data_IF_512925786404
#
_entry.id   IF_512925786404
#
_cell.length_a   1.000
_cell.length_b   1.000
_cell.length_c   1.000
_cell.angle_alpha   90.00
_cell.angle_beta   90.00
_cell.angle_gamma   90.00
#
_symmetry.space_group_name_H-M   'P 1'
#
loop_
_entity.id
_entity.type
_entity.pdbx_description
1 polymer ?
#
# COMPACT_ATOMS: atom_id res chain seq x y z
N UNK A 1 12.18 24.89 -12.49
CA UNK A 1 13.27 24.49 -11.90
C UNK A 1 14.21 23.96 -13.26
N UNK A 2 15.75 24.92 -13.29
CA UNK A 2 16.84 23.75 -13.56
C UNK A 2 17.67 23.58 -12.66
N UNK A 3 17.64 22.74 -11.99
CA UNK A 3 18.71 21.94 -11.45
C UNK A 3 18.41 20.41 -11.49
N UNK A 4 20.19 19.91 -11.34
CA UNK A 4 19.83 18.11 -11.18
C UNK A 4 18.62 17.58 -10.50
N UNK A 5 18.36 16.82 -11.14
CA UNK A 5 17.26 16.17 -10.32
C UNK A 5 18.22 15.33 -9.00
N UNK A 6 17.25 15.73 -7.81
CA UNK A 6 17.59 15.59 -6.44
C UNK A 6 17.14 14.08 -6.25
N UNK A 7 17.98 13.48 -5.79
CA UNK A 7 18.09 11.46 -5.49
C UNK A 7 16.58 11.41 -5.20
N UNK A 8 15.73 10.28 -5.59
CA UNK A 8 14.87 9.46 -4.89
C UNK A 8 14.90 9.58 -3.51
N UNK A 9 14.42 9.78 -2.53
CA UNK A 9 14.80 9.09 -1.09
C UNK A 9 14.16 7.92 -0.62
N UNK A 10 14.75 6.99 -1.24
CA UNK A 10 13.92 5.54 -1.57
C UNK A 10 13.11 5.10 -0.02
N UNK A 11 13.71 5.55 1.39
CA UNK A 11 12.54 5.22 2.47
C UNK A 11 10.95 5.66 2.15
N UNK A 12 10.94 6.63 1.10
CA UNK A 12 9.59 7.51 1.19
C UNK A 12 8.74 6.07 0.82
N UNK A 13 8.89 5.25 0.16
CA UNK A 13 8.03 3.36 -0.52
C UNK A 13 7.34 3.16 0.85
N UNK A 14 6.29 3.10 0.50
CA UNK A 14 5.09 2.32 1.54
C UNK A 14 3.72 2.97 1.80
N UNK A 15 2.77 2.25 2.60
CA UNK A 15 1.75 2.88 2.67
C UNK A 15 1.58 3.17 3.64
N UNK A 16 0.53 4.30 3.27
CA UNK A 16 0.12 5.42 4.30
C UNK A 16 -1.08 5.62 4.62
N UNK A 17 -1.56 5.94 5.42
CA UNK A 17 -3.10 6.20 5.97
C UNK A 17 -3.69 7.34 6.42
N UNK A 18 -4.39 8.27 5.79
CA UNK A 18 -4.84 9.12 6.52
C UNK A 18 -5.49 9.55 7.56
N UNK A 19 -4.93 10.08 8.32
CA UNK A 19 -5.85 10.02 10.47
C UNK A 19 -7.18 10.47 10.45
N UNK A 20 -7.51 11.39 9.09
CA UNK A 20 -9.01 11.51 9.49
C UNK A 20 -9.69 10.15 8.57
N UNK A 21 -9.57 9.07 8.34
CA UNK A 21 -9.88 7.83 8.53
C UNK A 21 -10.41 7.43 9.62
N UNK A 22 -9.60 7.45 10.41
CA UNK A 22 -10.47 7.11 11.91
C UNK A 22 -11.09 7.95 12.57
N UNK A 23 -11.37 9.25 12.00
CA UNK A 23 -12.22 9.95 13.11
C UNK A 23 -13.39 9.91 12.02
N UNK A 24 -13.85 9.70 10.80
CA UNK A 24 -14.70 8.94 10.11
C UNK A 24 -15.40 7.78 10.50
N UNK A 25 -14.52 7.10 10.68
CA UNK A 25 -14.88 5.47 11.31
C UNK A 25 -15.59 5.99 12.39
N UNK A 26 -15.27 6.71 13.71
CA UNK A 26 -15.71 6.89 14.68
C UNK A 26 -16.90 7.31 14.70
N UNK A 27 -17.39 8.08 13.82
CA UNK A 27 -18.60 8.96 12.91
C UNK A 27 -19.47 8.21 12.37
N UNK A 28 -18.82 6.66 12.44
CA UNK A 28 -20.18 5.81 11.30
C UNK A 28 -19.95 5.49 10.04
N UNK A 29 -18.77 6.50 9.48
CA UNK A 29 -18.93 6.72 8.21
C UNK A 29 -17.47 5.15 7.44
N UNK A 30 -17.69 4.69 6.66
CA UNK A 30 -16.96 3.79 6.38
C UNK A 30 -16.18 4.27 5.18
N UNK A 31 -15.11 4.99 5.49
CA UNK A 31 -14.38 5.50 4.44
C UNK A 31 -12.97 5.36 5.00
N UNK A 32 -12.04 5.06 3.50
CA UNK A 32 -10.66 5.13 3.79
C UNK A 32 -9.52 6.05 2.99
N UNK A 33 -8.86 7.01 3.46
CA UNK A 33 -7.94 7.29 2.76
C UNK A 33 -6.50 6.75 2.73
N UNK A 34 -5.69 6.77 1.44
CA UNK A 34 -4.44 5.70 1.58
C UNK A 34 -3.48 6.23 0.73
N UNK A 35 -2.14 6.78 0.70
CA UNK A 35 -1.30 6.96 -0.67
C UNK A 35 -0.26 5.84 -0.15
N UNK A 36 -0.05 5.07 -1.30
CA UNK A 36 0.86 3.94 -1.41
C UNK A 36 1.94 4.98 -2.33
N UNK A 37 3.35 5.00 -1.74
CA UNK A 37 4.19 5.40 -2.69
C UNK A 37 5.11 4.06 -2.55
N UNK A 38 5.80 3.83 -4.13
CA UNK A 38 6.44 3.29 -4.10
C UNK A 38 7.90 3.76 -5.42
N UNK A 39 8.88 2.53 -5.79
CA UNK A 39 9.58 2.88 -6.58
C UNK A 39 9.75 2.16 -7.78
N UNK A 40 9.94 2.40 -8.72
CA UNK A 40 9.91 1.98 -10.24
C UNK A 40 10.97 1.15 -10.12
N UNK A 41 11.13 0.00 -11.23
CA UNK A 41 12.54 -0.36 -11.77
C UNK A 41 13.68 0.53 -12.32
N UNK A 42 13.29 1.77 -12.40
CA UNK A 42 14.32 3.11 -13.32
C UNK A 42 14.63 3.79 -12.19
N UNK A 43 13.94 3.45 -10.62
CA UNK A 43 14.46 4.31 -9.27
C UNK A 43 13.87 5.40 -9.47
N UNK A 44 12.63 5.64 -10.25
CA UNK A 44 11.72 6.77 -10.04
C UNK A 44 10.69 6.76 -8.97
N UNK A 45 10.29 7.66 -7.99
CA UNK A 45 9.07 7.73 -7.36
C UNK A 45 7.73 7.94 -7.81
N UNK A 46 6.53 6.79 -8.20
CA UNK A 46 5.48 6.84 -8.71
C UNK A 46 4.63 6.69 -6.79
N UNK A 47 3.41 7.45 -7.24
CA UNK A 47 2.25 6.90 -5.72
C UNK A 47 1.01 6.79 -6.21
N UNK A 48 0.38 5.73 -5.63
CA UNK A 48 -1.62 5.94 -5.89
C UNK A 48 -1.76 6.45 -4.40
N UNK A 49 -3.08 6.93 -4.36
CA UNK A 49 -3.93 7.76 -3.65
C UNK A 49 -5.13 7.05 -3.96
N UNK A 50 -5.62 6.24 -2.91
CA UNK A 50 -6.90 5.73 -3.19
C UNK A 50 -8.34 6.38 -1.97
N UNK A 51 -9.18 5.91 -2.37
CA UNK A 51 -9.93 6.27 -1.03
C UNK A 51 -11.19 5.45 -1.72
N UNK A 52 -11.39 4.41 -0.58
CA UNK A 52 -13.06 4.21 -0.53
C UNK A 52 -13.85 4.15 0.50
N UNK A 53 -14.91 4.54 -0.39
CA UNK A 53 -16.39 4.51 0.58
C UNK A 53 -16.92 3.28 0.33
N UNK A 54 -17.70 2.93 1.56
CA UNK A 54 -18.87 2.27 1.90
C UNK A 54 -20.03 3.16 1.81
N UNK A 55 -21.01 3.31 1.01
CA UNK A 55 -21.95 3.54 1.02
C UNK A 55 -23.61 3.20 1.10
N UNK A 56 -24.33 3.69 2.05
CA UNK A 56 -25.98 3.22 2.08
C UNK A 56 -26.47 4.35 1.64
N UNK A 57 -27.62 4.10 0.62
CA UNK A 57 -28.69 4.95 0.30
C UNK A 57 -30.16 4.11 0.74
N UNK A 58 -30.88 5.67 0.82
CA UNK A 58 -32.34 4.97 1.49
C UNK A 58 -33.15 5.06 0.12
N UNK A 59 -32.59 5.79 -1.50
CA UNK A 59 -33.04 5.71 -2.38
C UNK A 59 -32.49 4.86 -3.78
N UNK A 60 -31.31 5.19 -3.14
CA UNK A 60 -30.35 4.31 -4.73
C UNK A 60 -29.87 2.89 -4.11
N UNK A 61 -29.25 2.60 -5.03
CA UNK A 61 -28.18 1.10 -4.68
C UNK A 61 -27.13 1.09 -3.93
N UNK A 62 -26.75 0.52 -2.82
CA UNK A 62 -25.91 0.66 -1.88
C UNK A 62 -24.66 -0.21 -2.63
N UNK A 63 -23.61 0.51 -2.32
CA UNK A 63 -22.17 0.26 -3.32
C UNK A 63 -21.06 0.58 -2.41
N UNK A 64 -20.06 0.30 -3.04
CA UNK A 64 -18.86 0.88 -2.66
C UNK A 64 -17.95 1.47 -3.74
N UNK A 65 -17.40 2.81 -3.57
CA UNK A 65 -17.11 3.77 -4.77
C UNK A 65 -15.16 3.61 -3.73
N UNK A 66 -14.71 3.04 -5.16
CA UNK A 66 -12.78 3.58 -4.90
C UNK A 66 -12.69 4.78 -6.01
N UNK A 67 -12.47 5.46 -5.98
CA UNK A 67 -10.86 6.49 -6.12
C UNK A 67 -9.55 6.51 -6.13
N UNK A 68 -8.80 6.17 -7.67
CA UNK A 68 -7.79 5.67 -7.78
C UNK A 68 -7.07 7.02 -8.33
N UNK A 69 -6.09 7.93 -7.50
CA UNK A 69 -5.60 8.99 -8.52
C UNK A 69 -4.10 8.20 -8.50
N UNK A 70 -3.59 8.37 -9.52
CA UNK A 70 -1.93 7.82 -9.51
C UNK A 70 -1.03 8.70 -10.56
N UNK A 71 0.22 8.79 -9.97
CA UNK A 71 1.12 10.28 -10.39
C UNK A 71 2.35 9.59 -10.20
N UNK A 72 3.60 10.62 -10.55
CA UNK A 72 4.77 10.92 -9.98
C UNK A 72 5.14 11.31 -8.60
N UNK A 73 5.73 11.40 -8.03
CA UNK A 73 6.81 12.05 -6.95
C UNK A 73 7.86 12.46 -7.07
N UNK A 74 8.13 13.91 -7.27
CA UNK A 74 9.29 14.45 -7.30
C UNK A 74 10.20 14.61 -5.43
N UNK A 75 11.18 14.57 -4.98
CA UNK A 75 11.72 14.23 -3.46
C UNK A 75 13.00 15.59 -3.85
N UNK A 76 12.52 16.80 -2.89
CA UNK A 76 13.99 17.52 -2.30
C UNK A 76 14.33 17.16 -0.70
N UNK A 77 15.30 17.66 -0.44
CA UNK A 77 15.51 17.45 0.78
C UNK A 77 14.76 18.14 1.64
N UNK A 78 13.70 18.63 1.38
CA UNK A 78 12.26 19.07 2.46
C UNK A 78 11.27 19.67 1.62
N UNK A 79 11.24 18.79 0.74
CA UNK A 79 9.76 19.41 -0.05
C UNK A 79 9.29 17.82 -1.15
N UNK A 80 7.88 17.15 -0.85
CA UNK A 80 8.02 16.58 -1.66
C UNK A 80 6.44 16.90 -2.54
N UNK A 81 6.90 16.78 -3.92
CA UNK A 81 6.04 17.41 -4.77
C UNK A 81 5.00 16.07 -5.72
N UNK A 82 3.73 16.00 -5.71
CA UNK A 82 2.99 14.80 -6.28
C UNK A 82 2.48 15.36 -7.32
N UNK A 83 2.97 14.77 -8.69
CA UNK A 83 2.26 15.27 -9.90
C UNK A 83 1.30 14.25 -10.27
N UNK A 84 -0.40 14.68 -9.65
CA UNK A 84 -0.93 13.68 -10.88
C UNK A 84 -1.66 13.74 -12.13
N UNK A 85 -1.55 12.54 -12.69
CA UNK A 85 -1.54 12.19 -14.14
C UNK A 85 -2.73 11.22 -14.38
N UNK A 86 -2.87 11.02 -13.54
CA UNK A 86 -4.51 9.93 -13.47
C UNK A 86 -5.41 10.12 -12.37
N UNK A 87 -6.44 9.85 -12.84
CA UNK A 87 -7.52 9.48 -11.59
C UNK A 87 -8.55 8.42 -12.77
N UNK A 88 -9.36 7.66 -11.39
CA UNK A 88 -10.36 6.78 -11.89
C UNK A 88 -10.76 6.53 -10.95
N UNK A 89 -12.30 6.23 -11.25
CA UNK A 89 -13.29 5.94 -10.39
C UNK A 89 -13.88 4.08 -10.62
N UNK A 90 -14.11 3.67 -9.63
CA UNK A 90 -14.55 2.62 -9.79
C UNK A 90 -15.31 2.18 -8.68
N UNK A 91 -16.83 1.64 -9.03
CA UNK A 91 -17.97 1.11 -7.89
C UNK A 91 -18.56 -0.15 -8.03
N UNK A 92 -18.50 -0.99 -7.04
CA UNK A 92 -19.15 -1.82 -6.83
C UNK A 92 -20.36 -2.15 -6.13
N UNK A 93 -21.30 -2.31 -6.72
CA UNK A 93 -22.56 -2.85 -6.29
C UNK A 93 -22.84 -3.77 -5.22
N UNK A 94 -23.71 -3.62 -4.23
CA UNK A 94 -24.16 -4.71 -3.16
C UNK A 94 -25.61 -5.26 -3.46
N UNK A 95 -25.41 -6.73 -3.89
CA UNK A 95 -26.42 -7.26 -4.32
C UNK A 95 -27.17 -8.20 -2.75
N UNK A 96 -25.98 -8.19 -1.93
CA UNK A 96 -27.03 -8.48 -0.75
C UNK A 96 -28.30 -8.54 -0.30
N UNK A 97 -28.34 -8.97 0.98
CA UNK A 97 -29.78 -8.30 2.18
C UNK A 97 -29.36 -7.16 2.82
N UNK A 98 -29.73 -5.77 2.92
CA UNK A 98 -29.61 -4.79 4.04
C UNK A 98 -29.80 -4.70 5.03
N UNK A 99 -28.62 -4.69 5.62
CA UNK A 99 -28.63 -4.36 7.16
C UNK A 99 -28.95 -2.88 7.56
N UNK A 100 -28.75 -2.52 8.87
CA UNK A 100 -28.60 -1.40 9.21
C UNK A 100 -27.57 -0.89 9.51
N UNK A 101 -26.48 -2.08 9.69
CA UNK A 101 -25.00 -1.87 9.59
C UNK A 101 -24.47 -1.95 8.77
N UNK A 102 -23.85 -1.03 7.86
CA UNK A 102 -23.15 -1.40 6.55
C UNK A 102 -21.73 -2.18 6.75
N UNK A 103 -21.30 -2.34 7.85
CA UNK A 103 -20.34 -3.42 8.04
C UNK A 103 -20.46 -5.27 8.34
N UNK A 104 -21.65 -5.32 8.80
CA UNK A 104 -22.73 -6.64 8.37
C UNK A 104 -23.00 -6.80 7.16
N UNK A 105 -22.61 -6.11 5.87
CA UNK A 105 -22.70 -6.72 4.72
C UNK A 105 -22.16 -7.43 4.19
N UNK A 106 -22.56 -8.72 3.80
CA UNK A 106 -22.00 -10.23 2.96
C UNK A 106 -20.71 -9.87 2.44
N UNK A 107 -19.69 -9.87 2.20
CA UNK A 107 -18.77 -9.36 1.20
C UNK A 107 -18.43 -9.82 0.01
N UNK A 108 -19.21 -11.73 -0.16
CA UNK A 108 -19.54 -12.10 -1.04
C UNK A 108 -20.56 -11.63 -2.47
N UNK A 109 -21.65 -10.74 -1.48
CA UNK A 109 -22.60 -10.17 -2.83
C UNK A 109 -22.54 -8.93 -2.93
N UNK A 110 -21.29 -8.55 -3.05
CA UNK A 110 -20.76 -7.21 -3.67
C UNK A 110 -20.13 -7.84 -5.16
N UNK A 111 -20.56 -7.19 -6.31
CA UNK A 111 -20.25 -7.55 -7.58
C UNK A 111 -18.88 -7.15 -7.81
N UNK A 112 -18.13 -7.03 -8.66
CA UNK A 112 -16.66 -6.94 -9.40
C UNK A 112 -16.67 -5.21 -9.37
N UNK A 113 -15.51 -4.44 -9.11
CA UNK A 113 -15.41 -3.30 -9.24
C UNK A 113 -15.84 -3.02 -11.11
N UNK A 114 -16.70 -2.17 -11.51
CA UNK A 114 -17.15 -1.14 -12.19
C UNK A 114 -16.19 -0.03 -12.48
N UNK A 115 -15.61 0.26 -13.72
CA UNK A 115 -14.55 1.38 -14.06
C UNK A 115 -16.08 2.47 -14.36
N UNK A 116 -16.21 3.59 -13.93
CA UNK A 116 -16.88 4.51 -14.39
C UNK A 116 -16.56 5.76 -14.63
N UNK A 117 -15.11 6.27 -14.54
CA UNK A 117 -14.96 7.24 -14.73
C UNK A 117 -13.58 7.00 -14.90
N UNK A 118 -12.36 7.69 -15.65
CA UNK A 118 -11.29 7.99 -16.59
C UNK A 118 -11.17 9.42 -16.40
N UNK A 119 -9.95 10.16 -15.95
CA UNK A 119 -9.57 11.41 -16.61
C UNK A 119 -7.76 11.16 -16.75
N UNK A 120 -7.34 11.65 -17.67
CA UNK A 120 -5.76 11.84 -17.71
C UNK A 120 -5.79 13.26 -17.33
N UNK A 121 -4.64 13.85 -16.85
CA UNK A 121 -4.48 15.23 -17.19
C UNK A 121 -2.83 15.43 -17.58
N UNK A 122 -2.66 15.93 -18.45
CA UNK A 122 -1.41 16.55 -18.95
C UNK A 122 -0.59 17.20 -17.94
N UNK A 123 0.23 16.88 -17.01
CA UNK A 123 1.60 17.46 -16.60
C UNK A 123 1.26 18.78 -17.12
N UNK A 124 1.09 19.79 -15.80
CA UNK A 124 1.18 21.27 -15.90
C UNK A 124 0.82 21.90 -14.74
N UNK A 125 1.16 23.60 -14.75
CA UNK A 125 0.74 24.30 -13.42
C UNK A 125 -0.70 24.09 -13.28
N UNK A 126 -0.30 23.83 -11.86
CA UNK A 126 -1.35 23.44 -10.53
C UNK A 126 -1.84 22.03 -10.42
N UNK A 127 -1.17 20.97 -11.19
CA UNK A 127 -1.25 19.60 -11.21
C UNK A 127 -0.34 19.15 -10.21
N UNK A 128 0.11 19.78 -9.34
CA UNK A 128 1.29 19.64 -8.06
C UNK A 128 0.79 19.77 -7.00
N UNK A 129 0.86 18.83 -5.94
CA UNK A 129 -0.01 18.83 -4.54
C UNK A 129 1.94 19.10 -3.54
N UNK A 130 2.07 20.28 -3.28
CA UNK A 130 3.00 19.99 -1.96
C UNK A 130 2.81 19.52 -0.77
N UNK A 131 3.93 18.56 -0.28
CA UNK A 131 4.25 17.66 1.15
C UNK A 131 5.32 17.93 1.51
N UNK A 132 5.28 17.48 2.60
CA UNK A 132 6.87 17.81 3.84
C UNK A 132 6.91 16.54 4.49
N UNK A 133 7.92 15.90 4.49
CA UNK A 133 7.86 14.68 5.66
C UNK A 133 8.63 15.28 6.81
N UNK A 134 7.44 14.43 7.84
CA UNK A 134 7.87 14.52 9.09
C UNK A 134 9.30 14.64 9.33
N UNK A 135 10.22 14.94 10.68
CA UNK A 135 11.13 14.25 11.26
C UNK A 135 11.07 12.99 11.17
N UNK A 136 10.44 12.42 11.78
CA UNK A 136 10.21 10.92 11.97
C UNK A 136 10.47 9.72 11.03
N UNK A 137 10.20 10.85 9.93
CA UNK A 137 10.29 9.77 8.37
C UNK A 137 8.81 8.85 7.91
N UNK A 138 7.69 9.06 9.29
CA UNK A 138 6.96 8.03 8.97
C UNK A 138 5.64 8.44 8.54
N UNK A 139 5.12 10.20 8.63
CA UNK A 139 4.03 10.64 8.19
C UNK A 139 4.46 12.11 7.19
N UNK A 140 3.90 11.76 5.93
CA UNK A 140 3.40 12.86 4.98
C UNK A 140 2.27 13.83 5.35
N UNK A 141 2.92 15.31 5.76
CA UNK A 141 2.18 16.08 5.54
C UNK A 141 1.61 16.68 4.50
N UNK A 142 0.32 17.14 4.12
CA UNK A 142 0.20 18.05 2.79
C UNK A 142 -0.23 19.40 2.99
N UNK A 143 0.08 20.37 2.52
CA UNK A 143 -0.20 21.93 2.47
C UNK A 143 -1.38 22.12 2.86
N UNK A 144 -2.71 21.05 2.36
CA UNK A 144 -4.01 21.16 2.39
C UNK A 144 -4.63 20.50 4.31
N UNK A 145 -3.15 20.74 4.91
CA UNK A 145 -3.19 20.12 6.12
C UNK A 145 -3.66 18.48 6.49
N UNK A 146 -4.07 17.65 5.20
CA UNK A 146 -3.75 16.54 5.24
C UNK A 146 -2.51 15.90 5.66
N UNK A 147 -2.80 14.49 7.34
CA UNK A 147 -1.61 13.94 7.20
C UNK A 147 -1.96 12.28 7.40
N UNK A 148 -1.01 12.11 6.50
CA UNK A 148 -0.83 10.59 6.12
C UNK A 148 -0.14 9.83 6.97
N UNK A 149 0.28 8.82 7.62
CA UNK A 149 1.10 8.21 8.61
C UNK A 149 1.65 6.34 8.00
N UNK A 150 2.51 6.07 7.96
CA UNK A 150 3.12 4.83 7.55
C UNK A 150 2.51 4.22 7.85
N UNK A 151 2.36 3.03 7.27
CA UNK A 151 1.79 1.51 7.77
C UNK A 151 3.15 0.26 7.66
N UNK A 152 3.79 -0.09 8.96
CA UNK A 152 4.69 -0.50 8.89
C UNK A 152 6.48 -0.26 8.38
N UNK A 153 7.21 -0.71 7.81
CA UNK A 153 8.45 -0.47 7.38
C UNK A 153 8.46 0.19 5.79
N UNK A 154 9.49 0.98 5.57
CA UNK A 154 9.62 1.26 3.86
C UNK A 154 8.93 -0.41 3.17
N UNK A 155 8.52 -0.17 2.15
CA UNK A 155 7.98 -1.40 1.39
C UNK A 155 8.89 -1.23 0.23
N UNK A 156 10.27 -1.89 0.76
CA UNK A 156 11.27 -1.58 -0.03
C UNK A 156 12.00 -3.33 -0.21
N UNK A 157 12.82 -3.85 -1.58
CA UNK A 157 13.29 -4.96 -1.41
C UNK A 157 12.20 -5.87 -1.75
N UNK A 158 12.93 -7.25 -1.84
CA UNK A 158 11.92 -8.50 -1.80
C UNK A 158 11.83 -9.23 -0.64
N UNK A 159 10.41 -9.88 -0.37
CA UNK A 159 10.08 -10.43 0.55
C UNK A 159 9.76 -11.62 0.18
N UNK A 160 10.62 -12.80 1.17
CA UNK A 160 10.09 -14.48 1.01
C UNK A 160 9.62 -14.96 1.84
N UNK A 161 8.21 -15.40 1.26
CA UNK A 161 6.98 -16.00 2.07
C UNK A 161 7.19 -17.07 2.42
N UNK A 162 6.60 -17.87 2.86
CA UNK A 162 6.11 -19.46 3.29
C UNK A 162 4.97 -20.15 3.37
N UNK A 163 4.47 -20.45 2.41
CA UNK A 163 3.05 -20.87 2.01
C UNK A 163 3.54 -22.74 1.84
N UNK A 164 3.28 -22.46 3.34
CA UNK A 164 3.22 -24.47 4.13
C UNK A 164 4.63 -25.16 3.11
N UNK A 165 4.72 -25.85 2.12
CA UNK A 165 5.66 -27.05 1.99
C UNK A 165 6.49 -25.57 0.75
N UNK A 166 5.69 -24.32 0.67
CA UNK A 166 6.51 -23.32 -0.78
C UNK A 166 6.71 -22.46 -0.48
N UNK A 167 7.70 -22.34 -1.46
CA UNK A 167 8.65 -20.61 -0.36
C UNK A 167 8.31 -20.06 -1.90
N UNK A 168 7.28 -18.17 -1.70
CA UNK A 168 7.20 -17.43 -2.90
C UNK A 168 7.70 -16.30 -2.28
N UNK A 169 8.65 -15.88 -3.49
CA UNK A 169 9.53 -14.57 -3.48
C UNK A 169 9.06 -13.26 -4.36
N UNK A 170 8.59 -12.03 -3.47
CA UNK A 170 8.02 -11.20 -4.58
C UNK A 170 8.83 -9.83 -4.10
N UNK A 171 8.11 -8.47 -4.54
CA UNK A 171 8.86 -7.21 -4.36
C UNK A 171 7.56 -7.11 -3.08
N UNK A 172 8.36 -6.42 -2.15
CA UNK A 172 7.99 -6.21 -0.65
C UNK A 172 7.38 -4.83 -0.79
N UNK A 173 6.20 -5.07 -1.62
CA UNK A 173 4.95 -3.50 -2.12
C UNK A 173 3.59 -3.47 -1.99
N UNK A 174 3.30 -5.01 -0.69
CA UNK A 174 1.92 -5.04 -0.20
C UNK A 174 2.43 -5.09 1.11
N UNK A 175 1.38 -3.97 1.82
CA UNK A 175 0.62 -3.64 3.02
C UNK A 175 -0.67 -3.35 3.00
N UNK A 176 -1.51 -3.52 4.18
CA UNK A 176 -2.88 -3.24 4.18
C UNK A 176 -3.19 -2.70 5.92
N UNK A 177 -4.40 -2.59 6.04
CA UNK A 177 -4.70 -1.96 7.17
C UNK A 177 -6.42 -2.89 7.40
N UNK A 178 -6.38 -3.51 8.63
CA UNK A 178 -7.48 -3.37 8.83
C UNK A 178 -9.02 -2.35 8.60
N UNK A 179 -10.31 -2.70 8.40
CA UNK A 179 -11.51 -1.60 8.14
C UNK A 179 -11.86 -1.92 9.67
N UNK A 180 -12.17 -3.45 9.82
CA UNK A 180 -13.38 -3.86 10.68
C UNK A 180 -13.62 -5.46 10.79
N UNK A 181 -14.04 -5.76 11.78
CA UNK A 181 -14.07 -7.33 12.33
C UNK A 181 -15.39 -7.62 11.32
N UNK A 182 -15.32 -9.09 10.64
CA UNK A 182 -16.47 -9.68 9.64
C UNK A 182 -17.51 -10.42 10.97
N UNK A 183 -18.75 -10.47 11.28
CA UNK A 183 -18.95 -11.69 11.79
C UNK A 183 -19.81 -12.66 10.72
N UNK A 184 -20.16 -13.47 11.70
CA UNK A 184 -20.85 -14.85 10.93
C UNK A 184 -21.67 -14.70 9.71
N UNK A 185 -22.29 -13.36 9.81
CA UNK A 185 -23.26 -12.67 8.23
C UNK A 185 -22.30 -12.42 7.25
N UNK A 186 -21.71 -11.39 7.95
CA UNK A 186 -20.70 -10.95 6.45
C UNK A 186 -20.08 -11.90 6.00
N UNK A 187 -19.29 -12.84 6.65
CA UNK A 187 -18.25 -13.79 6.32
C UNK A 187 -18.28 -15.32 7.33
N UNK A 188 -18.00 -16.20 6.39
CA UNK A 188 -18.13 -17.51 7.40
C UNK A 188 -17.04 -17.78 8.56
N UNK A 189 -16.83 -17.71 9.39
CA UNK A 189 -16.05 -17.91 11.01
C UNK A 189 -15.86 -19.05 11.16
N UNK A 190 -14.82 -19.87 11.57
CA UNK A 190 -13.89 -20.67 11.61
C UNK A 190 -13.76 -20.66 13.24
N UNK A 191 -14.16 -21.69 13.61
CA UNK A 191 -13.85 -22.19 15.37
C UNK A 191 -12.89 -21.28 16.29
N UNK A 192 -12.71 -20.36 17.04
CA UNK A 192 -11.69 -19.90 17.49
C UNK A 192 -10.40 -18.94 16.54
N UNK A 193 -11.08 -18.85 15.70
CA UNK A 193 -10.91 -17.59 14.82
C UNK A 193 -11.77 -15.88 14.19
N UNK A 194 -10.90 -15.23 14.28
CA UNK A 194 -11.57 -13.83 13.31
C UNK A 194 -10.86 -13.37 12.32
N UNK A 195 -12.54 -13.20 11.27
CA UNK A 195 -11.99 -12.61 10.07
C UNK A 195 -12.46 -11.19 10.42
N UNK A 196 -11.70 -10.49 9.57
CA UNK A 196 -11.43 -9.08 9.57
C UNK A 196 -11.90 -8.52 7.79
N UNK A 197 -12.18 -7.44 7.38
CA UNK A 197 -12.17 -6.64 5.71
C UNK A 197 -11.20 -6.01 5.99
N UNK A 198 -10.50 -5.82 5.26
CA UNK A 198 -8.96 -5.45 4.79
C UNK A 198 -8.69 -4.12 3.58
N UNK A 199 -8.11 -3.87 3.36
CA UNK A 199 -7.54 -2.92 2.51
C UNK A 199 -6.03 -2.79 2.53
N UNK A 200 -6.05 -2.87 0.55
CA UNK A 200 -4.74 -3.22 0.83
C UNK A 200 -3.94 -2.32 0.02
N UNK A 201 -2.35 -2.02 -0.38
CA UNK A 201 -2.06 -0.82 -1.41
C UNK A 201 -1.49 -1.45 -3.23
N UNK A 202 -1.66 -3.04 -2.73
CA UNK A 202 -1.61 -4.13 -3.75
C UNK A 202 -2.28 -5.39 -3.29
N UNK A 203 -3.09 -6.19 -4.08
CA UNK A 203 -3.70 -7.64 -3.87
C UNK A 203 -3.13 -8.25 -5.03
N UNK A 204 -2.53 -7.97 -6.11
CA UNK A 204 -1.95 -8.93 -7.02
C UNK A 204 -1.04 -9.87 -6.87
N UNK A 205 -0.42 -9.85 -5.98
CA UNK A 205 0.59 -10.95 -5.21
C UNK A 205 -0.19 -11.84 -4.15
N UNK A 206 -1.67 -11.51 -3.69
CA UNK A 206 -2.11 -12.16 -2.69
C UNK A 206 -2.80 -13.02 -3.15
N UNK A 207 -3.11 -14.35 -2.83
CA UNK A 207 -3.77 -15.10 -2.58
C UNK A 207 -4.23 -15.72 -1.34
N UNK A 208 -5.27 -16.82 -1.48
CA UNK A 208 -5.92 -17.42 0.16
C UNK A 208 -4.58 -17.77 0.71
N UNK A 209 -4.43 -18.00 1.99
CA UNK A 209 -3.41 -18.54 2.38
C UNK A 209 -2.18 -17.81 2.77
N UNK A 210 -1.82 -16.37 1.98
CA UNK A 210 -0.65 -15.63 1.63
C UNK A 210 -0.63 -15.17 3.82
N UNK A 211 0.68 -15.55 3.89
CA UNK A 211 1.07 -15.46 5.06
C UNK A 211 1.47 -14.11 5.73
N UNK A 212 0.53 -13.21 6.64
CA UNK A 212 0.58 -11.76 6.99
C UNK A 212 0.75 -11.93 8.65
N UNK A 213 1.21 -10.40 9.05
CA UNK A 213 1.01 -9.95 10.39
C UNK A 213 -0.18 -9.00 10.63
N UNK A 214 -1.29 -9.31 11.66
CA UNK A 214 -1.85 -8.01 11.57
C UNK A 214 -1.66 -7.59 12.94
N UNK A 215 -1.43 -5.75 13.50
CA UNK A 215 -0.30 -5.69 14.16
C UNK A 215 0.84 -6.39 14.48
N UNK A 216 0.67 -7.43 15.87
CA UNK A 216 1.90 -8.22 16.04
C UNK A 216 1.13 -9.72 16.25
N UNK A 217 -0.13 -9.98 15.48
CA UNK A 217 -0.30 -11.12 15.45
C UNK A 217 -0.75 -12.21 14.28
N UNK A 218 -0.04 -13.30 14.08
CA UNK A 218 -0.16 -13.93 13.26
C UNK A 218 -1.59 -14.06 12.14
N UNK A 219 -1.65 -13.81 10.87
CA UNK A 219 -2.93 -14.35 10.37
C UNK A 219 -2.64 -14.91 9.39
N UNK A 220 -3.90 -15.14 8.30
CA UNK A 220 -3.51 -15.39 6.97
C UNK A 220 -4.65 -14.56 5.62
N UNK A 221 -4.40 -14.47 4.23
CA UNK A 221 -5.34 -14.08 3.85
C UNK A 221 -6.18 -15.37 3.12
N UNK A 222 -7.49 -14.94 3.65
CA UNK A 222 -8.85 -15.91 3.38
C UNK A 222 -9.12 -15.61 1.66
N UNK A 223 -9.78 -14.32 1.19
CA UNK A 223 -10.17 -14.07 -0.14
C UNK A 223 -9.54 -13.15 -0.12
N UNK A 224 -9.46 -12.82 -1.86
CA UNK A 224 -9.42 -11.33 -2.48
C UNK A 224 -10.35 -11.13 -3.06
N UNK A 225 -10.45 -9.73 -3.30
CA UNK A 225 -11.84 -9.52 -3.76
C UNK A 225 -11.21 -7.90 -4.28
N UNK A 226 -10.38 -8.03 -5.73
CA UNK A 226 -9.47 -7.12 -6.63
C UNK A 226 -9.22 -6.22 -4.88
N UNK A 227 -9.12 -4.92 -4.78
CA UNK A 227 -8.58 -3.83 -3.82
C UNK A 227 -8.55 -4.45 -2.41
N UNK A 228 -9.43 -5.05 -2.15
CA UNK A 228 -9.67 -5.44 -0.40
C UNK A 228 -9.36 -7.40 -0.32
N UNK A 229 -9.55 -7.36 0.70
CA UNK A 229 -9.26 -8.54 0.98
C UNK A 229 -10.33 -9.18 2.44
N UNK A 230 -10.56 -10.12 2.85
CA UNK A 230 -10.86 -10.83 4.11
C UNK A 230 -9.48 -11.45 4.26
N UNK A 231 -9.30 -11.07 5.53
CA UNK A 231 -8.31 -11.73 6.38
C UNK A 231 -8.62 -12.40 7.96
N UNK A 232 -7.62 -13.83 8.12
CA UNK A 232 -8.56 -14.02 9.39
C UNK A 232 -6.92 -13.93 10.55
N UNK A 233 -7.21 -13.91 11.51
CA UNK A 233 -6.47 -13.61 12.70
C UNK A 233 -6.72 -15.43 12.98
N UNK A 234 -4.86 -15.74 13.45
CA UNK A 234 -5.10 -17.37 13.69
C UNK A 234 -5.04 -17.38 14.73
N UNK A 235 -5.79 -18.63 15.30
CA UNK A 235 -5.67 -18.43 17.47
C UNK A 235 -4.57 -18.28 17.99
N UNK A 236 -4.14 -17.52 18.66
CA UNK A 236 -3.50 -17.82 19.63
C UNK A 236 -3.99 -18.65 20.29
N UNK A 237 -2.51 -19.05 21.30
CA UNK A 237 -2.66 -20.81 22.34
C UNK A 237 -4.30 -20.91 23.22
N UNK A 238 -4.67 -22.23 23.25
CA UNK A 238 -5.90 -22.32 23.89
C UNK A 238 -5.56 -21.44 24.70
N UNK A 239 -6.43 -20.72 25.93
CA UNK A 239 -6.76 -20.03 27.54
C UNK A 239 -6.39 -18.78 27.04
N UNK A 240 -5.57 -18.32 25.78
CA UNK A 240 -5.08 -16.98 25.62
C UNK A 240 -6.78 -16.07 25.37
N UNK A 241 -6.85 -15.14 25.96
CA UNK A 241 -8.09 -14.50 25.22
C UNK A 241 -7.47 -13.81 23.84
N UNK A 242 -8.33 -14.16 23.04
CA UNK A 242 -8.50 -13.57 21.68
C UNK A 242 -7.53 -12.12 21.42
N UNK A 243 -6.98 -11.82 20.66
CA UNK A 243 -6.14 -10.47 20.45
C UNK A 243 -7.24 -9.72 20.21
N UNK A 244 -6.86 -8.42 20.39
CA UNK A 244 -8.24 -7.50 20.22
C UNK A 244 -7.42 -6.68 19.37
N UNK A 245 -7.47 -6.76 18.07
CA UNK A 245 -7.17 -6.23 16.92
C UNK A 245 -8.16 -4.83 16.64
N UNK A 246 -7.48 -3.73 16.26
CA UNK A 246 -8.58 -2.43 16.45
C UNK A 246 -7.98 -2.04 14.92
N UNK A 247 -9.56 -1.18 14.74
CA UNK A 247 -9.54 -1.03 13.10
C UNK A 247 -8.43 -0.09 12.85
N UNK A 248 -8.23 0.15 11.95
CA UNK A 248 -6.73 0.74 11.71
C UNK A 248 -5.12 -0.08 11.71
N UNK A 249 -5.59 -0.99 12.46
CA UNK A 249 -4.45 -2.02 12.55
C UNK A 249 -3.53 -2.25 11.46
N UNK A 250 -2.24 -2.53 11.53
CA UNK A 250 -1.13 -2.68 10.38
C UNK A 250 -2.08 -4.00 9.96
N UNK A 251 -1.29 -4.43 8.23
CA UNK A 251 -1.36 -5.44 7.88
C UNK A 251 0.45 -5.89 7.33
N UNK A 252 0.66 -6.38 7.62
CA UNK A 252 1.88 -6.57 6.66
C UNK A 252 2.46 -7.85 6.74
N UNK A 253 3.01 -8.07 5.13
CA UNK A 253 3.35 -9.91 5.09
C UNK A 253 4.32 -10.27 5.66
N UNK A 254 4.30 -11.99 6.16
CA UNK A 254 4.77 -12.28 7.56
C UNK A 254 6.02 -12.94 6.74
N UNK A 255 7.44 -12.68 6.05
CA UNK A 255 8.21 -13.31 6.00
C UNK A 255 9.55 -12.30 5.65
N UNK A 256 10.58 -13.02 5.52
CA UNK A 256 11.79 -12.54 5.67
C UNK A 256 12.18 -10.98 4.81
N UNK A 257 12.45 -10.13 4.77
CA UNK A 257 12.71 -9.33 3.65
C UNK A 257 14.57 -9.25 3.20
N UNK A 258 14.65 -9.17 2.22
CA UNK A 258 16.02 -8.53 1.55
C UNK A 258 15.73 -7.52 0.85
N UNK A 259 16.91 -6.62 1.72
CA UNK A 259 16.73 -4.83 1.40
C UNK A 259 18.31 -5.09 0.71
N UNK A 260 19.23 -6.04 0.68
CA UNK A 260 20.63 -6.07 -0.05
C UNK A 260 20.40 -6.00 -1.47
N UNK A 261 19.67 -6.42 -1.85
CA UNK A 261 19.61 -6.57 -3.70
C UNK A 261 19.26 -4.84 -4.17
N UNK A 262 18.77 -3.74 -3.16
CA UNK A 262 18.84 -2.49 -4.07
C UNK A 262 19.73 -1.89 -3.58
N UNK A 263 20.70 -2.20 -2.29
CA UNK A 263 21.61 -1.33 -2.36
C UNK A 263 22.97 -1.22 -3.32
N UNK A 264 22.72 -2.68 -3.91
CA UNK A 264 23.46 -3.34 -5.04
C UNK A 264 23.56 -2.32 -6.33
N UNK A 265 22.22 -2.21 -6.50
CA UNK A 265 22.03 -1.75 -7.98
C UNK A 265 21.88 -0.18 -8.15
N UNK A 266 21.34 0.27 -6.81
CA UNK A 266 21.68 1.69 -6.71
C UNK A 266 23.28 2.31 -6.51
N UNK A 267 24.48 1.17 -6.04
CA UNK A 267 25.24 1.51 -5.82
C UNK A 267 25.77 1.13 -7.53
N UNK A 268 25.50 0.83 -8.36
CA UNK A 268 26.00 0.17 -9.69
C UNK A 268 25.22 1.50 -10.27
N UNK A 269 24.23 1.53 -10.14
CA UNK A 269 23.36 2.43 -11.10
C UNK A 269 23.79 4.18 -10.75
N UNK A 270 23.90 4.32 -9.31
CA UNK A 270 25.02 5.59 -8.81
C UNK A 270 26.29 5.73 -9.50
N UNK A 271 26.68 4.78 -9.86
CA UNK A 271 28.17 4.18 -10.15
C UNK A 271 28.56 4.58 -11.48
N UNK A 272 27.76 3.73 -11.98
CA UNK A 272 27.18 4.30 -13.92
C UNK A 272 26.77 6.25 -14.21
N UNK A 273 25.85 6.43 -13.07
CA UNK A 273 25.69 7.87 -13.31
C UNK A 273 26.66 8.83 -13.30
N UNK A 274 27.61 8.70 -12.24
CA UNK A 274 28.54 9.22 -12.02
C UNK A 274 29.67 9.67 -12.80
N UNK A 275 29.93 8.13 -13.78
CA UNK A 275 30.68 8.44 -14.28
C UNK A 275 30.34 8.37 -15.94
N UNK A 276 29.08 8.44 -15.99
CA UNK A 276 28.55 9.15 -17.27
C UNK A 276 28.54 10.38 -17.19
N UNK A 277 28.71 11.26 -16.57
CA UNK A 277 29.12 12.85 -15.98
C UNK A 277 30.60 13.02 -16.18
N UNK A 278 31.30 11.69 -16.03
CA UNK A 278 32.98 12.54 -15.85
C UNK A 278 33.28 11.95 -16.85
N UNK A 279 34.10 12.58 -18.51
CA UNK A 279 33.99 12.86 -19.28
C UNK A 279 35.67 12.31 -19.39
N UNK A 280 36.61 12.02 -18.20
CA UNK A 280 37.60 11.00 -18.17
C UNK A 280 37.49 9.46 -18.01
N UNK A 281 36.25 8.84 -17.80
CA UNK A 281 36.32 7.65 -17.44
C UNK A 281 36.20 6.86 -18.44
N UNK A 282 37.16 5.53 -18.81
CA UNK A 282 37.49 4.42 -19.47
C UNK A 282 36.42 3.32 -19.55
N UNK A 283 36.25 2.83 -20.33
CA UNK A 283 35.13 2.10 -20.31
C UNK A 283 35.35 0.88 -19.49
N UNK A 284 36.91 0.23 -19.99
CA UNK A 284 37.74 -0.93 -18.96
C UNK A 284 37.65 -0.15 -17.24
N UNK A 285 37.54 0.85 -17.12
CA UNK A 285 37.51 0.78 -15.50
C UNK A 285 36.16 1.18 -15.08
N UNK A 286 35.07 1.40 -15.85
CA UNK A 286 33.89 0.97 -15.68
C UNK A 286 33.49 -0.55 -15.54
N UNK A 287 33.97 -1.29 -16.09
CA UNK A 287 34.10 -3.41 -15.93
C UNK A 287 34.29 -3.23 -14.55
N UNK A 288 35.37 -2.79 -13.90
CA UNK A 288 36.55 -3.20 -13.10
C UNK A 288 35.94 -2.83 -11.74
N UNK A 289 34.77 -1.60 -11.58
CA UNK A 289 34.07 -1.37 -10.78
C UNK A 289 32.84 -1.88 -10.71
N UNK A 290 32.17 -2.65 -11.65
CA UNK A 290 31.10 -2.95 -11.59
C UNK A 290 31.29 -4.68 -10.99
N UNK A 291 32.10 -4.94 -11.52
CA UNK A 291 32.88 -6.56 -11.16
C UNK A 291 33.18 -6.29 -9.87
N UNK A 292 33.48 -4.83 -9.04
CA UNK A 292 34.06 -5.00 -7.97
C UNK A 292 32.71 -5.12 -6.84
N UNK A 293 31.39 -4.46 -7.40
CA UNK A 293 30.34 -4.30 -6.80
C UNK A 293 29.85 -5.99 -6.59
N UNK A 294 29.86 -6.49 -7.39
CA UNK A 294 29.32 -7.94 -8.10
C UNK A 294 29.87 -8.80 -6.79
N UNK A 295 31.61 -8.78 -6.44
CA UNK A 295 31.75 -10.04 -6.10
C UNK A 295 32.07 -9.15 -4.24
N UNK A 296 31.51 -8.17 -4.13
CA UNK A 296 31.07 -7.94 -2.37
C UNK A 296 29.91 -8.37 -1.98
N UNK A 297 30.47 -9.87 -1.62
CA UNK A 297 30.08 -10.68 -0.50
C UNK A 297 29.68 -10.66 0.97
#
# INVERSE_FOLDING_TARGET
>A
MKGKPTPAIPELAGFYVNERSKEWFEKGKIKIQTLWIRRTAKGEMEFTHEILTRLQFSISENREELKVKSGKLQTSDRELLFFETLSKEFHRNYHGQNTEDPKKWAVRAFGPFVKVKEFGKLIGEGSGRSAELSQDKNSIVFSNGDVYRRIGNPLLGRISLNLGKFRKTIDNEVAGVVLFPLDGEAFPQTEGKQNFFAFFSTTDPLTAGTPIKIAEYPGQVQEVFEHVAVVELNKTKPGLTAPKVQNFSSIILDGVVDSKTISQKESADELIRRLKQDPNVSKEELIRELEKIKNKD
#
